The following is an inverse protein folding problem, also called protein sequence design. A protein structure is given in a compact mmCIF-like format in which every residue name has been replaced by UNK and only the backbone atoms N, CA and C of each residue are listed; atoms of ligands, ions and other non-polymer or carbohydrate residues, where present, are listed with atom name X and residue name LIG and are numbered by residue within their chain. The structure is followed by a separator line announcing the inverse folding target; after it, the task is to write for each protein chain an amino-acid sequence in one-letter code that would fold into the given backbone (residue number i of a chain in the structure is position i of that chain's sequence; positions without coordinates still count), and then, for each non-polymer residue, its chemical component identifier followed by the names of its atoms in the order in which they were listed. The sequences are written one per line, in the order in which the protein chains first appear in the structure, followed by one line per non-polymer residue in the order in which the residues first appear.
data_IF_650165425323
#
_entry.id   IF_650165425323
#
_cell.length_a   1.000
_cell.length_b   1.000
_cell.length_c   1.000
_cell.angle_alpha   90.00
_cell.angle_beta   90.00
_cell.angle_gamma   90.00
#
_symmetry.space_group_name_H-M   'P 1'
#
loop_
_entity.id
_entity.type
_entity.pdbx_description
1 polymer ?
#
# COMPACT_ATOMS: atom_id res chain seq x y z
N UNK A 1 9.70 9.81 -33.27
CA UNK A 1 8.45 8.60 -32.91
C UNK A 1 7.81 9.84 -32.54
N UNK A 2 6.53 10.05 -33.19
CA UNK A 2 4.96 11.49 -33.17
C UNK A 2 4.68 11.02 -31.97
N UNK A 3 4.52 11.88 -30.84
CA UNK A 3 4.38 12.62 -29.90
C UNK A 3 3.36 12.35 -29.20
N UNK A 4 1.97 11.44 -30.15
CA UNK A 4 0.68 10.89 -30.34
C UNK A 4 0.96 9.53 -29.94
N UNK A 5 2.10 8.82 -29.68
CA UNK A 5 2.26 7.06 -29.97
C UNK A 5 3.11 7.52 -28.06
N UNK A 6 3.44 8.58 -27.71
CA UNK A 6 4.12 9.14 -26.62
C UNK A 6 3.55 8.98 -25.32
N UNK A 7 2.18 9.85 -26.19
CA UNK A 7 0.77 10.32 -25.24
C UNK A 7 0.03 8.60 -24.89
N UNK A 8 -0.03 8.30 -26.30
CA UNK A 8 -1.26 7.04 -25.89
C UNK A 8 -0.51 5.78 -25.38
N UNK A 9 0.83 5.75 -25.14
CA UNK A 9 1.39 4.31 -24.73
C UNK A 9 2.06 4.99 -23.47
N UNK A 10 2.40 5.78 -23.06
CA UNK A 10 3.16 6.63 -21.93
C UNK A 10 1.82 6.66 -20.71
N UNK A 11 0.97 7.74 -20.96
CA UNK A 11 -0.23 7.70 -20.02
C UNK A 11 -0.73 5.97 -19.30
N UNK A 12 -1.30 5.14 -20.08
CA UNK A 12 -1.47 3.99 -20.02
C UNK A 12 -0.42 3.02 -19.03
N UNK A 13 0.65 3.66 -19.61
CA UNK A 13 1.92 2.51 -18.90
C UNK A 13 2.07 3.38 -17.17
N UNK A 14 2.00 4.34 -17.20
CA UNK A 14 1.78 5.59 -15.67
C UNK A 14 1.06 4.61 -14.84
N UNK A 15 -0.13 4.79 -15.57
CA UNK A 15 -1.36 4.11 -15.05
C UNK A 15 -1.21 2.90 -14.16
N UNK A 16 -0.78 1.95 -14.86
CA UNK A 16 -0.47 0.41 -14.89
C UNK A 16 0.42 0.62 -14.03
N UNK A 17 1.67 1.10 -13.72
CA UNK A 17 3.07 0.99 -13.08
C UNK A 17 2.37 1.85 -11.40
N UNK A 18 1.36 2.90 -11.49
CA UNK A 18 1.04 3.50 -9.90
C UNK A 18 -0.19 2.54 -9.65
N UNK A 19 -1.12 1.60 -10.29
CA UNK A 19 -1.53 0.72 -9.97
C UNK A 19 -1.20 -0.53 -9.22
N UNK A 20 0.12 -0.48 -9.94
CA UNK A 20 0.94 -2.28 -9.64
C UNK A 20 1.48 -1.59 -8.23
N UNK A 21 2.20 -0.65 -8.15
CA UNK A 21 2.67 -0.31 -6.42
C UNK A 21 1.94 -0.27 -6.09
N UNK A 22 0.61 0.18 -5.99
CA UNK A 22 -0.18 0.24 -5.28
C UNK A 22 -0.92 -1.25 -4.60
N UNK A 23 -1.14 -2.15 -5.48
CA UNK A 23 -1.40 -3.60 -5.12
C UNK A 23 -0.29 -4.08 -4.18
N UNK A 24 0.85 -4.10 -4.91
CA UNK A 24 2.08 -4.16 -4.19
C UNK A 24 1.87 -3.76 -2.48
N UNK A 25 1.81 -2.55 -2.78
CA UNK A 25 1.67 -2.11 -0.88
C UNK A 25 0.66 -2.78 0.02
N UNK A 26 -0.25 -2.89 -0.93
CA UNK A 26 -1.47 -3.70 -0.34
C UNK A 26 -1.00 -5.24 0.32
N UNK A 27 -0.35 -5.91 -0.87
CA UNK A 27 0.05 -6.94 -0.34
C UNK A 27 1.33 -7.37 0.38
N UNK A 28 1.94 -5.90 0.37
CA UNK A 28 2.96 -5.97 1.13
C UNK A 28 2.67 -5.98 2.97
N UNK A 29 1.69 -5.10 3.01
CA UNK A 29 1.05 -4.79 4.42
C UNK A 29 0.11 -5.71 4.90
N UNK A 30 -0.69 -6.10 3.90
CA UNK A 30 -1.05 -7.53 4.42
C UNK A 30 0.12 -8.84 5.41
N UNK A 31 1.14 -8.78 4.29
CA UNK A 31 1.97 -10.21 4.36
C UNK A 31 3.05 -9.74 5.35
N UNK A 32 3.31 -8.48 5.98
CA UNK A 32 4.07 -7.96 6.90
C UNK A 32 3.16 -7.87 7.88
N UNK A 33 1.83 -7.66 8.16
CA UNK A 33 0.95 -7.82 9.74
C UNK A 33 0.69 -9.40 9.74
N UNK A 34 0.67 -10.43 9.02
CA UNK A 34 0.29 -11.59 9.31
C UNK A 34 2.12 -12.43 10.25
N UNK A 35 3.10 -11.49 9.67
CA UNK A 35 4.00 -11.70 10.65
C UNK A 35 4.67 -10.98 11.86
N UNK A 36 4.38 -9.92 11.55
CA UNK A 36 5.10 -8.82 12.58
C UNK A 36 4.35 -8.29 13.54
N UNK A 37 3.10 -8.31 13.50
CA UNK A 37 1.91 -8.14 14.64
C UNK A 37 1.88 -9.21 15.41
N UNK A 38 1.70 -10.56 15.09
CA UNK A 38 2.16 -11.94 15.93
C UNK A 38 3.17 -11.40 16.95
N UNK A 39 4.19 -11.23 16.32
CA UNK A 39 6.19 -11.30 17.21
C UNK A 39 5.56 -9.63 17.96
N UNK A 40 5.37 -8.76 17.50
CA UNK A 40 5.56 -7.70 18.41
C UNK A 40 4.27 -7.39 19.24
N UNK A 41 3.35 -7.83 19.44
CA UNK A 41 2.20 -7.77 20.35
C UNK A 41 1.49 -9.50 20.51
N UNK A 42 2.50 -9.95 21.04
CA UNK A 42 1.98 -11.82 20.92
C UNK A 42 0.79 -11.81 22.16
N UNK A 43 1.02 -11.13 23.44
CA UNK A 43 -0.12 -10.73 24.41
C UNK A 43 -1.06 -10.13 24.09
N UNK A 44 -1.11 -9.08 23.31
CA UNK A 44 -2.13 -8.37 22.77
C UNK A 44 -3.26 -9.15 21.93
N UNK A 45 -2.28 -10.22 20.54
CA UNK A 45 -3.25 -10.70 20.35
C UNK A 45 -3.42 -12.13 20.84
N UNK A 46 -2.92 -12.48 21.43
CA UNK A 46 -3.89 -13.90 22.38
C UNK A 46 -5.11 -13.07 23.10
N UNK A 47 -5.08 -12.10 24.13
CA UNK A 47 -6.27 -11.48 24.42
C UNK A 47 -7.31 -10.74 23.22
N UNK A 48 -6.95 -11.30 22.24
CA UNK A 48 -8.15 -10.63 21.31
C UNK A 48 -8.09 -9.47 20.54
N UNK A 49 -7.58 -8.44 21.87
CA UNK A 49 -7.10 -6.62 21.58
C UNK A 49 -6.71 -6.64 20.31
N UNK A 50 -6.39 -7.39 19.47
CA UNK A 50 -5.17 -7.32 18.19
C UNK A 50 -5.35 -8.33 17.06
N UNK A 51 -6.37 -8.10 15.83
CA UNK A 51 -6.30 -8.82 15.05
C UNK A 51 -5.08 -9.59 14.57
N UNK A 52 -4.57 -10.57 14.62
CA UNK A 52 -3.32 -11.39 13.77
C UNK A 52 -3.98 -11.79 12.18
N UNK A 53 -4.83 -11.32 11.89
CA UNK A 53 -4.93 -11.52 10.53
C UNK A 53 -6.03 -10.32 9.85
N UNK A 54 -5.36 -9.64 9.21
CA UNK A 54 -6.19 -8.21 8.63
C UNK A 54 -7.08 -8.65 7.55
N UNK A 55 -8.02 -8.23 6.75
CA UNK A 55 -9.08 -8.09 5.64
C UNK A 55 -8.26 -7.85 4.98
N UNK A 56 -8.90 -8.27 3.97
CA UNK A 56 -8.08 -7.00 2.39
C UNK A 56 -8.69 -5.33 2.52
N UNK A 57 -9.81 -5.69 2.47
CA UNK A 57 -10.43 -4.12 3.10
C UNK A 57 -9.69 -3.14 3.90
N UNK A 58 -9.21 -4.13 5.24
CA UNK A 58 -8.30 -3.41 6.18
C UNK A 58 -6.96 -2.90 5.58
N UNK A 59 -6.17 -3.73 4.91
CA UNK A 59 -5.14 -3.54 4.11
C UNK A 59 -4.98 -2.91 3.48
N UNK A 60 -6.10 -2.58 2.20
CA UNK A 60 -6.55 -1.41 1.87
C UNK A 60 -6.62 0.00 2.33
N UNK A 61 -7.27 -0.07 3.50
CA UNK A 61 -7.34 1.80 4.02
C UNK A 61 -6.04 1.59 4.60
N UNK A 62 -5.23 0.92 5.09
CA UNK A 62 -3.58 0.88 5.46
C UNK A 62 -2.60 1.49 4.45
N UNK A 63 -2.98 0.82 3.34
CA UNK A 63 -2.19 1.38 1.81
C UNK A 63 -2.48 2.79 1.61
N UNK A 64 -4.05 3.01 2.28
CA UNK A 64 -4.27 4.92 0.91
C UNK A 64 -3.78 5.76 2.69
N UNK A 65 -3.75 5.25 3.73
CA UNK A 65 -3.02 6.27 4.47
C UNK A 65 -1.94 6.00 4.19
N UNK A 66 -0.78 5.21 4.16
CA UNK A 66 0.67 5.50 4.24
C UNK A 66 1.09 6.12 2.88
N UNK A 67 0.29 5.92 1.65
CA UNK A 67 -0.09 6.85 0.78
C UNK A 67 -0.50 7.85 0.31
N UNK A 68 -0.96 8.34 1.40
CA UNK A 68 -1.62 9.90 1.92
C UNK A 68 -0.49 10.34 2.69
N UNK A 69 0.13 9.81 3.69
CA UNK A 69 1.39 10.27 4.44
C UNK A 69 2.66 10.63 3.10
N UNK A 70 3.18 9.60 2.55
CA UNK A 70 4.22 9.47 1.45
C UNK A 70 3.72 10.60 0.49
N UNK A 71 2.15 11.39 0.13
CA UNK A 71 2.04 12.38 -1.06
C UNK A 71 1.91 13.53 0.25
N UNK A 72 1.70 13.34 1.49
CA UNK A 72 1.94 14.78 2.34
C UNK A 72 3.85 15.25 2.14
N UNK A 73 4.33 13.69 2.77
CA UNK A 73 5.61 14.04 3.03
C UNK A 73 6.21 14.22 1.95
N UNK A 74 5.71 14.37 0.51
CA UNK A 74 6.39 14.41 -0.67
C UNK A 74 6.41 16.11 -0.67
N UNK A 75 5.31 16.48 -0.40
CA UNK A 75 4.57 17.96 -0.55
C UNK A 75 5.53 18.84 0.00
N UNK A 76 5.63 18.60 1.28
CA UNK A 76 6.55 19.30 2.12
C UNK A 76 8.49 19.17 1.71
N UNK A 77 8.66 18.46 0.87
CA UNK A 77 10.28 18.96 0.45
C UNK A 77 10.27 19.51 -0.89
N UNK A 78 9.24 20.08 -1.83
CA UNK A 78 9.14 21.18 -2.61
C UNK A 78 8.99 22.72 -1.98
#
# INVERSE_FOLDING_TARGET
MKLRNMLLLGIPAIVFWVIAIFVLGIFLIKWFWMWTIPELCPGAVAAGYVAAKISWWTALKLAGLVALLAAITNISKD
#
